data_IF_188006855715
#
_entry.id   IF_188006855715
#
_cell.length_a   1.000
_cell.length_b   1.000
_cell.length_c   1.000
_cell.angle_alpha   90.00
_cell.angle_beta   90.00
_cell.angle_gamma   90.00
#
_symmetry.space_group_name_H-M   'P 1'
#
loop_
_entity.id
_entity.type
_entity.pdbx_description
1 polymer ?
#
# COMPACT_ATOMS: atom_id res chain seq x y z
N UNK A 1 11.37 26.94 13.42
CA UNK A 1 9.93 26.00 13.26
C UNK A 1 9.24 25.54 14.36
N UNK A 2 8.06 25.78 14.46
CA UNK A 2 6.90 25.54 15.32
C UNK A 2 6.37 24.37 15.14
N UNK A 3 6.61 23.32 16.24
CA UNK A 3 6.18 21.84 16.22
C UNK A 3 4.69 22.22 16.41
N UNK A 4 4.03 21.78 14.80
CA UNK A 4 2.07 21.63 14.99
C UNK A 4 2.38 20.27 15.68
N UNK A 5 1.91 20.68 16.88
CA UNK A 5 1.27 19.39 17.64
C UNK A 5 -0.34 19.04 17.72
N UNK A 6 -0.22 18.27 16.62
CA UNK A 6 -1.76 17.47 16.32
C UNK A 6 -2.22 16.47 16.59
N UNK A 7 -3.10 17.26 17.79
CA UNK A 7 -3.92 16.35 19.18
C UNK A 7 -4.07 15.16 18.12
N UNK A 8 -4.06 13.92 18.80
CA UNK A 8 -5.03 12.49 18.67
C UNK A 8 -5.91 12.44 17.17
N UNK A 9 -7.10 13.17 18.07
CA UNK A 9 -8.41 13.84 16.87
C UNK A 9 -8.22 14.27 16.13
N UNK A 10 -6.92 14.97 15.81
CA UNK A 10 -6.54 15.87 14.35
C UNK A 10 -5.87 14.82 13.42
N UNK A 11 -4.99 14.16 14.12
CA UNK A 11 -4.36 12.98 13.59
C UNK A 11 -5.17 11.73 12.86
N UNK A 12 -6.29 11.35 13.78
CA UNK A 12 -7.28 10.38 13.23
C UNK A 12 -8.04 11.42 12.04
N UNK A 13 -8.63 12.50 12.47
CA UNK A 13 -9.25 12.89 11.13
C UNK A 13 -8.78 13.10 10.03
N UNK A 14 -6.83 13.62 10.02
CA UNK A 14 -6.61 13.83 8.96
C UNK A 14 -6.19 12.14 7.89
N UNK A 15 -6.04 11.22 9.14
CA UNK A 15 -6.42 9.67 8.63
C UNK A 15 -7.63 9.48 7.94
N UNK A 16 -8.53 9.51 8.12
CA UNK A 16 -9.69 9.38 7.37
C UNK A 16 -9.86 10.30 6.78
N UNK A 17 -9.57 11.27 6.03
CA UNK A 17 -9.69 12.41 5.15
C UNK A 17 -8.17 11.54 3.77
N UNK A 18 -7.38 11.54 4.28
CA UNK A 18 -6.65 10.64 3.29
C UNK A 18 -7.18 9.01 2.90
N UNK A 19 -8.12 8.79 3.94
CA UNK A 19 -8.43 6.93 3.29
C UNK A 19 -9.61 7.42 2.41
N UNK A 20 -10.67 8.45 3.23
CA UNK A 20 -11.29 8.93 2.26
C UNK A 20 -11.62 9.14 0.57
N UNK A 21 -10.32 10.24 0.17
CA UNK A 21 -9.41 10.33 -1.16
C UNK A 21 -9.00 9.15 -1.87
N UNK A 22 -8.61 8.50 -0.98
CA UNK A 22 -7.89 6.95 -1.50
C UNK A 22 -9.45 6.20 -2.28
N UNK A 23 -10.27 6.18 -1.39
CA UNK A 23 -11.77 5.51 -1.76
C UNK A 23 -12.01 6.25 -3.17
N UNK A 24 -12.09 7.41 -2.82
CA UNK A 24 -12.71 8.23 -3.76
C UNK A 24 -12.08 8.01 -5.26
N UNK A 25 -10.72 8.26 -5.25
CA UNK A 25 -10.30 7.90 -6.39
C UNK A 25 -9.96 6.27 -6.79
N UNK A 26 -10.10 5.44 -6.00
CA UNK A 26 -10.09 4.08 -6.75
C UNK A 26 -11.47 3.71 -7.27
N UNK A 27 -12.63 4.46 -7.22
CA UNK A 27 -13.99 4.77 -7.71
C UNK A 27 -13.86 4.75 -9.25
N UNK A 28 -13.17 5.43 -9.97
CA UNK A 28 -13.37 5.79 -11.39
C UNK A 28 -12.21 4.56 -12.05
N UNK A 29 -11.41 3.76 -11.05
CA UNK A 29 -10.06 2.98 -11.79
C UNK A 29 -11.27 1.60 -12.01
N UNK A 30 -12.05 1.24 -10.98
CA UNK A 30 -13.19 0.21 -11.69
C UNK A 30 -13.85 0.06 -12.66
N UNK A 31 -14.28 1.47 -12.86
CA UNK A 31 -15.51 1.59 -14.12
C UNK A 31 -14.95 0.52 -15.25
N UNK A 32 -13.64 0.76 -16.07
CA UNK A 32 -13.32 0.34 -17.17
C UNK A 32 -12.92 -1.33 -17.19
N UNK A 33 -13.19 -1.77 -15.94
CA UNK A 33 -12.33 -3.29 -15.95
C UNK A 33 -13.80 -4.05 -15.73
N UNK A 34 -14.95 -3.59 -15.03
CA UNK A 34 -16.53 -4.09 -14.81
C UNK A 34 -16.57 -4.91 -16.23
N UNK A 35 -16.44 -4.23 -17.43
CA UNK A 35 -17.10 -4.39 -18.57
C UNK A 35 -16.17 -5.31 -19.34
N UNK A 36 -15.16 -5.65 -19.05
CA UNK A 36 -14.66 -6.79 -19.42
C UNK A 36 -13.92 -8.27 -19.24
N UNK A 37 -15.02 -8.16 -17.76
CA UNK A 37 -15.11 -9.50 -17.21
C UNK A 37 -13.33 -9.78 -16.89
N UNK A 38 -12.57 -8.80 -15.92
CA UNK A 38 -11.11 -9.24 -15.56
C UNK A 38 -11.67 -8.05 -14.16
N UNK A 39 -12.93 -7.63 -13.70
CA UNK A 39 -13.42 -7.05 -12.46
C UNK A 39 -12.75 -7.57 -11.00
N UNK A 40 -12.65 -8.53 -11.09
CA UNK A 40 -12.11 -9.48 -9.80
C UNK A 40 -10.82 -9.25 -9.24
N UNK A 41 -9.86 -9.46 -9.87
CA UNK A 41 -8.47 -9.64 -10.53
C UNK A 41 -8.48 -7.96 -10.12
N UNK A 42 -8.73 -6.89 -11.12
CA UNK A 42 -8.51 -5.36 -10.81
C UNK A 42 -8.98 -5.13 -9.44
N UNK A 43 -10.17 -5.99 -8.65
CA UNK A 43 -10.59 -5.14 -7.57
C UNK A 43 -9.81 -6.11 -6.43
N UNK A 44 -9.06 -7.01 -6.54
CA UNK A 44 -8.02 -7.32 -5.75
C UNK A 44 -6.50 -6.37 -5.65
N UNK A 45 -6.25 -6.36 -7.11
CA UNK A 45 -5.03 -4.97 -6.86
C UNK A 45 -5.52 -3.59 -5.92
N UNK A 46 -6.82 -3.24 -6.97
CA UNK A 46 -6.91 -2.43 -6.12
C UNK A 46 -7.64 -1.91 -4.79
N UNK A 47 -8.08 -2.72 -4.19
CA UNK A 47 -8.24 -2.86 -2.66
C UNK A 47 -6.96 -3.38 -1.76
N UNK A 48 -5.94 -4.02 -2.43
CA UNK A 48 -4.73 -3.96 -2.02
C UNK A 48 -3.74 -2.92 -2.02
N UNK A 49 -4.08 -1.95 -2.76
CA UNK A 49 -3.27 -0.35 -3.11
C UNK A 49 -4.05 0.51 -1.73
N UNK A 50 -5.25 0.06 -1.17
CA UNK A 50 -5.91 1.35 -0.86
C UNK A 50 -5.55 0.53 0.55
N UNK A 51 -5.60 -0.79 0.99
CA UNK A 51 -5.12 -1.05 2.38
C UNK A 51 -3.91 -0.68 2.62
N UNK A 52 -2.56 -1.55 1.68
CA UNK A 52 -1.55 -0.96 1.60
C UNK A 52 -1.01 0.00 1.86
N UNK A 53 -1.73 1.54 1.08
CA UNK A 53 -1.13 2.74 1.57
C UNK A 53 -2.06 3.37 3.00
N UNK A 54 -3.06 2.70 3.50
CA UNK A 54 -3.68 2.97 4.42
C UNK A 54 -2.47 2.56 5.90
N UNK A 55 -2.47 1.53 5.87
CA UNK A 55 -1.33 0.60 6.61
C UNK A 55 0.25 1.33 6.58
N UNK A 56 0.48 2.15 5.27
CA UNK A 56 1.63 2.02 5.62
C UNK A 56 2.04 3.82 5.98
N UNK A 57 0.84 4.61 5.44
CA UNK A 57 0.32 5.95 6.54
C UNK A 57 0.42 5.66 7.70
N UNK A 58 -0.63 4.76 8.43
CA UNK A 58 -0.45 4.42 9.88
C UNK A 58 0.81 4.37 10.45
N UNK A 59 1.50 3.27 9.85
CA UNK A 59 2.98 2.82 10.13
C UNK A 59 4.11 3.68 10.04
N UNK A 60 3.82 4.78 9.17
CA UNK A 60 4.95 5.55 9.41
C UNK A 60 4.43 6.48 10.02
N UNK A 61 3.48 6.90 10.49
CA UNK A 61 2.79 7.68 11.77
C UNK A 61 3.25 7.44 13.13
N UNK A 62 2.99 6.13 13.30
CA UNK A 62 3.44 5.30 14.23
C UNK A 62 4.76 5.22 14.72
N UNK A 63 5.47 5.46 13.76
CA UNK A 63 7.05 4.92 13.88
C UNK A 63 7.63 6.34 14.10
N UNK A 64 7.32 7.65 13.30
CA UNK A 64 7.58 8.72 14.16
C UNK A 64 7.28 9.24 14.82
N UNK A 65 6.26 8.52 15.71
CA UNK A 65 5.90 8.88 17.43
C UNK A 65 6.94 7.67 18.61
N UNK A 66 6.87 6.30 18.45
CA UNK A 66 7.55 5.80 19.32
C UNK A 66 9.08 5.11 18.80
N UNK A 67 9.21 5.22 17.54
CA UNK A 67 10.66 5.11 16.80
C UNK A 67 11.53 3.73 17.44
N UNK A 68 10.76 3.05 17.34
CA UNK A 68 10.68 1.46 17.87
C UNK A 68 10.86 0.97 16.15
N UNK A 69 12.58 -0.11 15.96
CA UNK A 69 12.57 -0.86 15.15
C UNK A 69 11.40 -1.65 14.16
N UNK A 70 10.87 -2.14 15.75
CA UNK A 70 9.75 -3.37 15.19
C UNK A 70 8.55 -2.34 14.04
N UNK A 71 7.80 -1.26 14.42
CA UNK A 71 7.01 -0.70 14.03
C UNK A 71 8.19 0.44 12.64
N UNK A 72 8.98 0.46 12.19
CA UNK A 72 9.78 0.45 11.28
C UNK A 72 9.45 -0.79 10.12
N UNK A 73 9.94 -1.63 10.43
CA UNK A 73 9.75 -3.03 9.99
C UNK A 73 8.67 -3.35 9.50
N UNK A 74 6.92 -3.34 10.24
CA UNK A 74 6.14 -2.99 9.99
C UNK A 74 5.56 -1.94 8.67
N UNK A 75 5.72 -1.04 8.64
CA UNK A 75 5.99 -0.01 7.73
C UNK A 75 6.34 -0.43 6.47
N UNK A 76 7.36 -1.15 6.10
CA UNK A 76 8.57 -1.18 5.35
C UNK A 76 8.02 -2.49 4.78
N UNK A 77 7.14 -3.69 5.11
CA UNK A 77 6.09 -4.66 5.20
C UNK A 77 5.11 -3.83 4.21
N UNK A 78 4.65 -2.91 4.62
CA UNK A 78 2.73 -2.71 4.01
C UNK A 78 3.43 -2.05 3.09
N UNK A 79 4.49 -0.81 2.55
CA UNK A 79 5.31 -0.15 1.73
C UNK A 79 5.33 -1.33 0.60
N UNK A 80 6.21 -1.82 0.88
CA UNK A 80 6.91 -3.62 0.22
C UNK A 80 5.27 -3.67 -0.71
N UNK A 81 4.11 -4.42 0.05
CA UNK A 81 2.85 -5.01 -0.99
C UNK A 81 2.41 -3.61 -1.49
N UNK A 82 2.37 -2.39 -0.94
CA UNK A 82 1.69 -1.49 -1.88
C UNK A 82 2.35 -1.50 -3.45
N UNK A 83 3.88 -0.89 -2.91
CA UNK A 83 4.65 -0.79 -4.76
C UNK A 83 4.49 -1.89 -4.97
N UNK A 84 4.23 -3.14 -4.47
CA UNK A 84 4.33 -4.36 -5.85
C UNK A 84 2.56 -4.61 -5.99
N UNK A 85 1.48 -4.01 -5.51
CA UNK A 85 -0.06 -3.85 -5.91
C UNK A 85 0.30 -2.95 -7.01
N UNK A 86 0.87 -1.35 -6.99
CA UNK A 86 0.66 -0.84 -8.16
C UNK A 86 1.57 -1.43 -9.02
N UNK A 87 2.85 -1.54 -8.88
CA UNK A 87 3.46 -2.30 -10.32
C UNK A 87 2.50 -3.15 -11.06
N UNK A 88 2.23 -4.11 -10.31
CA UNK A 88 0.90 -5.02 -11.02
C UNK A 88 -0.55 -4.53 -11.63
N UNK A 89 -1.18 -3.40 -10.92
CA UNK A 89 -1.98 -2.52 -11.22
C UNK A 89 -1.20 -1.78 -12.73
N UNK A 90 -0.26 -1.04 -12.85
CA UNK A 90 -0.04 -0.31 -14.05
C UNK A 90 0.10 -1.43 -15.04
N UNK A 91 0.52 -2.27 -14.94
CA UNK A 91 0.69 -3.51 -16.55
C UNK A 91 -0.57 -3.35 -16.86
N UNK A 92 -1.91 -3.16 -16.09
CA UNK A 92 -2.93 -3.17 -16.54
C UNK A 92 -3.68 -2.00 -17.26
N UNK A 93 -3.03 -0.60 -16.55
CA UNK A 93 -2.87 -0.04 -17.30
C UNK A 93 -2.31 1.34 -18.52
N UNK A 94 -0.98 0.56 -18.81
CA UNK A 94 -0.13 0.89 -19.85
C UNK A 94 -0.46 -0.34 -20.90
N UNK A 95 -1.05 -0.32 -21.45
CA UNK A 95 -1.34 -1.27 -22.78
C UNK A 95 -0.17 -1.32 -24.03
N UNK A 96 0.25 0.04 -23.60
CA UNK A 96 1.26 0.33 -24.60
C UNK A 96 2.74 0.24 -24.23
N UNK A 97 3.16 -0.24 -23.37
CA UNK A 97 4.35 -1.04 -23.17
C UNK A 97 4.44 -2.75 -23.34
N UNK A 98 5.45 -3.24 -24.12
CA UNK A 98 5.08 -4.51 -24.08
C UNK A 98 5.72 -5.06 -23.35
N UNK A 99 4.41 -6.02 -22.64
CA UNK A 99 4.91 -6.71 -21.25
C UNK A 99 5.91 -7.10 -21.18
N UNK A 100 7.16 -7.17 -19.92
CA UNK A 100 7.66 -7.97 -19.92
C UNK A 100 7.56 -8.60 -19.19
N UNK A 101 6.40 -9.30 -19.35
CA UNK A 101 5.64 -10.25 -18.54
C UNK A 101 6.04 -11.27 -17.90
N UNK A 102 7.31 -11.57 -17.84
CA UNK A 102 8.31 -12.35 -17.03
C UNK A 102 8.96 -11.70 -15.87
N UNK A 103 9.75 -10.65 -16.51
CA UNK A 103 10.54 -9.71 -15.04
C UNK A 103 9.43 -9.28 -14.16
N UNK A 104 8.47 -8.62 -14.35
CA UNK A 104 7.04 -7.74 -13.72
C UNK A 104 6.69 -8.58 -12.91
N UNK A 105 6.50 -9.71 -13.31
CA UNK A 105 5.78 -11.41 -12.17
C UNK A 105 6.92 -11.77 -11.08
N UNK A 106 8.50 -11.65 -11.33
CA UNK A 106 9.14 -11.82 -10.63
C UNK A 106 9.91 -10.94 -9.78
N UNK A 107 9.10 -9.10 -10.53
CA UNK A 107 9.50 -8.98 -9.25
C UNK A 107 8.54 -8.48 -8.24
N UNK A 108 6.74 -8.55 -8.76
CA UNK A 108 5.89 -8.26 -7.94
C UNK A 108 6.06 -9.40 -6.94
N UNK A 109 5.97 -11.05 -7.27
CA UNK A 109 6.77 -11.67 -5.82
C UNK A 109 7.21 -11.69 -4.70
N UNK A 110 8.24 -11.03 -5.56
CA UNK A 110 9.48 -10.70 -5.09
C UNK A 110 9.14 -9.65 -3.92
N UNK A 111 8.55 -8.62 -4.08
CA UNK A 111 8.35 -7.52 -2.94
C UNK A 111 6.75 -8.50 -2.35
N UNK A 112 6.35 -9.25 -2.75
CA UNK A 112 5.62 -9.96 -1.65
C UNK A 112 6.12 -10.49 -0.65
N UNK A 113 7.18 -11.49 -1.62
CA UNK A 113 8.70 -11.75 -0.03
C UNK A 113 9.19 -11.40 0.79
N UNK A 114 9.45 -10.05 0.43
CA UNK A 114 10.09 -8.89 1.06
C UNK A 114 9.09 -8.63 2.24
N UNK A 115 7.37 -7.99 1.55
CA UNK A 115 7.08 -7.77 2.72
C UNK A 115 6.95 -8.86 3.61
N UNK A 116 6.40 -10.38 3.25
CA UNK A 116 6.40 -11.51 4.32
C UNK A 116 7.68 -11.63 5.62
N UNK A 117 8.72 -11.00 5.36
CA UNK A 117 9.70 -11.82 5.75
C UNK A 117 10.12 -9.95 6.38
N UNK A 118 9.73 -8.95 6.34
CA UNK A 118 9.63 -7.79 6.95
C UNK A 118 8.98 -7.91 7.79
N UNK A 119 7.26 -8.39 7.78
CA UNK A 119 6.38 -8.60 8.83
C UNK A 119 6.61 -9.71 9.95
N UNK A 120 7.17 -10.41 9.03
CA UNK A 120 7.29 -12.00 10.10
C UNK A 120 8.21 -11.64 11.45
N UNK A 121 9.34 -10.85 10.63
CA UNK A 121 10.36 -10.16 11.36
C UNK A 121 10.26 -8.98 12.41
N UNK A 122 9.38 -8.05 12.05
CA UNK A 122 8.41 -7.30 12.72
C UNK A 122 7.43 -8.32 13.59
N UNK A 123 7.11 -8.73 13.74
CA UNK A 123 6.24 -9.12 14.74
C UNK A 123 6.96 -10.28 15.62
N UNK A 124 7.63 -11.15 15.49
CA UNK A 124 8.66 -11.84 16.28
C UNK A 124 9.16 -10.78 17.29
N UNK A 125 9.77 -9.84 16.73
CA UNK A 125 10.72 -8.78 17.35
C UNK A 125 10.42 -8.48 18.55
N UNK A 126 11.09 -8.42 19.63
CA UNK A 126 10.89 -7.82 21.25
C UNK A 126 11.90 -6.81 21.57
N UNK A 127 11.33 -6.02 21.00
CA UNK A 127 12.14 -4.91 21.00
C UNK A 127 10.91 -3.48 22.30
#
# INVERSE_FOLDING_TARGET
MQQIHLDNKGKFKILTIITGILVVISVPLFLPHIEHGHGIHTLIHVSGIILGTFLSVVGAITYLEYKTPRLLLVFLAFLAITIGEILSATNMLFVFWPSYSSIDSMITHGLILMMLTFFSFGIFRRD
#
